data_IF_294304174500
#
_entry.id   IF_294304174500
#
_cell.length_a   1.000
_cell.length_b   1.000
_cell.length_c   1.000
_cell.angle_alpha   90.00
_cell.angle_beta   90.00
_cell.angle_gamma   90.00
#
_symmetry.space_group_name_H-M   'P 1'
#
loop_
_entity.id
_entity.type
_entity.pdbx_description
1 polymer ?
#
# COMPACT_ATOMS: atom_id res chain seq x y z
N UNK A 1 -1.76 -32.03 -43.39
CA UNK A 1 -1.24 -31.41 -42.38
C UNK A 1 -0.77 -29.97 -42.26
N UNK A 2 -2.08 -29.05 -41.70
CA UNK A 2 -1.92 -27.86 -41.64
C UNK A 2 -0.41 -27.19 -40.24
N UNK A 3 -0.07 -26.57 -40.75
CA UNK A 3 0.68 -25.63 -39.66
C UNK A 3 0.12 -25.33 -39.19
N UNK A 4 0.14 -25.65 -38.07
CA UNK A 4 -0.49 -24.76 -36.01
C UNK A 4 0.80 -24.63 -35.64
N UNK A 5 1.32 -23.67 -35.78
CA UNK A 5 2.69 -23.35 -34.36
C UNK A 5 3.33 -21.84 -34.46
N UNK A 6 2.17 -20.99 -35.93
CA UNK A 6 3.36 -20.00 -35.87
C UNK A 6 2.24 -18.36 -35.16
N UNK A 7 1.70 -19.11 -34.59
CA UNK A 7 0.79 -18.20 -33.85
C UNK A 7 1.28 -17.09 -32.62
N UNK A 8 1.60 -15.71 -32.88
CA UNK A 8 2.23 -14.88 -32.47
C UNK A 8 3.10 -14.67 -31.48
N UNK A 9 4.75 -15.10 -31.21
CA UNK A 9 5.03 -14.47 -30.71
C UNK A 9 6.17 -13.47 -30.34
N UNK A 10 5.45 -12.58 -31.40
CA UNK A 10 4.91 -10.79 -31.36
C UNK A 10 5.32 -10.44 -30.12
N UNK A 11 6.24 -9.36 -29.34
CA UNK A 11 5.91 -8.45 -28.09
C UNK A 11 5.10 -7.38 -28.64
N UNK A 12 4.38 -7.18 -27.44
CA UNK A 12 3.83 -6.28 -27.35
C UNK A 12 4.07 -4.83 -26.59
N UNK A 13 4.28 -4.45 -27.08
CA UNK A 13 5.18 -2.63 -26.55
C UNK A 13 4.40 -1.64 -25.92
N UNK A 14 4.88 -1.35 -25.20
CA UNK A 14 4.08 -0.09 -24.17
C UNK A 14 3.06 0.45 -24.75
N UNK A 15 3.38 1.21 -26.21
CA UNK A 15 2.55 2.21 -26.89
C UNK A 15 0.89 1.27 -27.09
N UNK A 16 1.28 -0.36 -27.49
CA UNK A 16 0.20 -1.07 -27.91
C UNK A 16 -0.42 -1.32 -26.26
N UNK A 17 0.11 -1.58 -25.50
CA UNK A 17 -0.63 -2.29 -24.41
C UNK A 17 -1.48 -0.71 -23.95
N UNK A 18 -1.16 0.51 -24.02
CA UNK A 18 -1.35 2.13 -23.96
C UNK A 18 -3.25 2.02 -24.67
N UNK A 19 -2.97 1.53 -25.81
CA UNK A 19 -3.77 1.50 -26.84
C UNK A 19 -5.34 0.49 -26.37
N UNK A 20 -4.54 -0.87 -25.83
CA UNK A 20 -5.41 -1.45 -26.00
C UNK A 20 -6.09 -1.85 -24.57
N UNK A 21 -5.34 -0.78 -23.69
CA UNK A 21 -6.40 -0.57 -22.14
C UNK A 21 -7.12 0.63 -22.20
N UNK A 22 -6.90 1.75 -23.02
CA UNK A 22 -7.99 2.43 -23.51
C UNK A 22 -9.02 1.66 -24.29
N UNK A 23 -8.79 0.99 -24.90
CA UNK A 23 -10.14 0.20 -25.85
C UNK A 23 -10.98 -0.78 -24.61
N UNK A 24 -10.06 -1.65 -23.52
CA UNK A 24 -10.54 -2.57 -22.83
C UNK A 24 -11.68 -1.71 -21.55
N UNK A 25 -10.90 -0.60 -21.21
CA UNK A 25 -11.55 0.46 -20.28
C UNK A 25 -12.47 1.64 -20.39
N UNK A 26 -12.47 1.73 -21.60
CA UNK A 26 -13.31 2.48 -22.44
C UNK A 26 -12.41 4.20 -21.79
N UNK A 27 -11.48 3.89 -21.23
CA UNK A 27 -10.90 5.07 -20.44
C UNK A 27 -9.79 6.09 -21.45
N UNK A 28 -10.18 6.78 -22.27
CA UNK A 28 -9.71 7.24 -23.41
C UNK A 28 -8.09 8.07 -23.05
N UNK A 29 -8.38 9.09 -21.92
CA UNK A 29 -7.47 9.87 -21.28
C UNK A 29 -6.49 9.05 -20.23
N UNK A 30 -6.38 7.89 -20.36
CA UNK A 30 -5.22 7.04 -19.73
C UNK A 30 -4.17 7.19 -20.35
N UNK A 31 -3.15 7.29 -19.37
CA UNK A 31 -1.63 6.98 -19.93
C UNK A 31 -0.94 6.23 -18.96
N UNK A 32 0.37 5.57 -18.53
CA UNK A 32 1.02 5.08 -18.52
C UNK A 32 2.02 5.72 -17.92
N UNK A 33 3.51 5.64 -16.57
CA UNK A 33 4.17 6.33 -16.45
C UNK A 33 5.13 6.70 -17.37
N UNK A 34 5.87 7.56 -17.98
CA UNK A 34 6.79 7.59 -18.56
C UNK A 34 8.44 6.65 -18.03
N UNK A 35 8.64 6.73 -16.99
CA UNK A 35 9.63 6.12 -16.35
C UNK A 35 9.42 4.48 -16.32
N UNK A 36 7.96 4.01 -16.46
CA UNK A 36 7.97 2.41 -16.47
C UNK A 36 7.88 1.67 -17.74
N UNK A 37 8.73 1.08 -17.79
CA UNK A 37 8.74 0.22 -19.53
C UNK A 37 8.70 -1.02 -18.71
N UNK A 38 7.31 -0.91 -20.14
CA UNK A 38 6.95 -2.67 -19.95
C UNK A 38 6.38 -3.22 -21.43
N UNK A 39 6.73 -4.58 -21.15
CA UNK A 39 5.90 -4.79 -22.49
C UNK A 39 5.31 -6.63 -22.02
N UNK A 40 4.65 -6.93 -22.99
CA UNK A 40 3.79 -7.95 -23.14
C UNK A 40 4.47 -9.44 -23.77
N UNK A 41 5.32 -10.58 -23.57
CA UNK A 41 5.39 -11.77 -24.25
C UNK A 41 5.21 -13.16 -23.97
N UNK A 42 4.81 -13.87 -24.51
CA UNK A 42 4.00 -15.00 -24.08
C UNK A 42 3.34 -15.23 -22.90
N UNK A 43 2.59 -14.16 -22.80
CA UNK A 43 1.87 -13.42 -22.04
C UNK A 43 2.13 -13.47 -20.34
N UNK A 44 3.49 -12.59 -20.44
CA UNK A 44 4.16 -12.20 -19.36
C UNK A 44 4.61 -10.86 -19.40
N UNK A 45 3.64 -9.82 -18.54
CA UNK A 45 3.98 -9.13 -18.18
C UNK A 45 5.27 -8.36 -18.01
N UNK A 46 6.19 -7.95 -18.73
CA UNK A 46 7.55 -7.55 -17.68
C UNK A 46 7.57 -5.67 -17.77
N UNK A 47 7.78 -5.53 -16.60
CA UNK A 47 7.65 -4.19 -16.34
C UNK A 47 8.96 -3.93 -15.66
N UNK A 48 9.78 -2.70 -15.93
CA UNK A 48 11.00 -2.75 -15.50
C UNK A 48 10.73 -0.82 -14.61
N UNK A 49 11.02 -1.02 -13.47
CA UNK A 49 10.94 0.28 -12.36
C UNK A 49 12.89 0.76 -12.93
N UNK A 50 12.59 2.31 -13.09
CA UNK A 50 14.03 3.17 -13.48
C UNK A 50 14.77 3.57 -12.71
N UNK A 51 13.77 4.00 -11.46
CA UNK A 51 13.80 4.74 -10.50
C UNK A 51 13.55 4.53 -8.91
N UNK A 52 14.24 3.14 -8.05
CA UNK A 52 13.49 2.71 -7.68
C UNK A 52 13.45 3.60 -5.94
N UNK A 53 13.95 4.68 -6.06
CA UNK A 53 14.35 5.37 -4.43
C UNK A 53 13.37 6.62 -4.81
N UNK A 54 12.77 6.86 -5.80
CA UNK A 54 11.52 7.79 -5.70
C UNK A 54 9.89 7.71 -4.75
N UNK A 55 9.37 8.75 -4.34
CA UNK A 55 8.44 8.57 -3.39
C UNK A 55 7.00 7.75 -4.05
N UNK A 56 6.78 6.18 -3.23
CA UNK A 56 6.02 5.40 -3.76
C UNK A 56 4.65 6.22 -4.29
N UNK A 57 4.43 7.50 -4.07
CA UNK A 57 3.36 8.12 -4.22
C UNK A 57 3.61 8.59 -5.78
N UNK A 58 5.11 8.70 -6.26
CA UNK A 58 4.94 9.47 -7.61
C UNK A 58 4.69 8.26 -8.70
N UNK A 59 4.01 8.28 -9.41
CA UNK A 59 3.91 7.15 -10.38
C UNK A 59 4.47 6.50 -10.87
N UNK A 60 5.68 6.90 -11.58
CA UNK A 60 6.71 6.13 -11.82
C UNK A 60 7.25 4.74 -10.92
N UNK A 61 6.67 4.65 -9.75
CA UNK A 61 6.83 3.79 -9.05
C UNK A 61 5.92 3.09 -8.01
N UNK A 62 4.58 3.79 -8.48
CA UNK A 62 3.79 3.17 -7.65
C UNK A 62 3.34 1.76 -8.87
N UNK A 63 3.99 0.96 -8.87
CA UNK A 63 4.31 -0.26 -9.91
C UNK A 63 2.90 -1.24 -9.08
N UNK A 64 2.95 -1.80 -7.86
CA UNK A 64 1.61 -2.12 -7.48
C UNK A 64 -0.06 -1.52 -8.00
N UNK A 65 0.04 -0.80 -8.11
CA UNK A 65 -1.39 -0.17 -8.98
C UNK A 65 -1.52 -0.26 -9.90
N UNK A 66 -0.24 0.13 -10.84
CA UNK A 66 -0.14 -0.03 -12.40
C UNK A 66 0.03 -1.60 -12.72
N UNK A 67 0.73 -2.66 -11.87
CA UNK A 67 0.56 -3.69 -12.07
C UNK A 67 -0.97 -4.75 -12.76
N UNK A 68 -1.31 -4.53 -11.03
CA UNK A 68 -3.04 -5.07 -10.82
C UNK A 68 -3.77 -4.32 -11.75
N UNK A 69 -3.83 -3.04 -11.99
CA UNK A 69 -4.67 -2.56 -13.70
C UNK A 69 -4.65 -3.50 -14.77
N UNK A 70 -3.03 -3.72 -15.30
CA UNK A 70 -2.89 -3.80 -16.11
C UNK A 70 -3.25 -5.81 -16.36
N UNK A 71 -2.66 -6.36 -15.11
CA UNK A 71 -2.88 -7.59 -15.22
C UNK A 71 -4.59 -7.91 -15.13
N UNK A 72 -5.37 -7.22 -14.43
CA UNK A 72 -7.57 -7.06 -14.73
C UNK A 72 -7.75 -6.60 -16.03
N UNK A 73 -7.36 -5.51 -16.79
CA UNK A 73 -7.59 -4.81 -18.09
C UNK A 73 -7.16 -6.01 -19.68
N UNK A 74 -6.04 -6.59 -19.16
CA UNK A 74 -5.36 -7.04 -19.61
C UNK A 74 -5.60 -8.74 -19.81
N UNK A 75 -6.49 -8.95 -18.71
CA UNK A 75 -6.37 -10.61 -17.92
C UNK A 75 -6.15 -11.78 -19.32
N UNK A 76 -6.78 -10.94 -20.92
CA UNK A 76 -6.84 -12.29 -21.93
C UNK A 76 -4.81 -12.48 -22.07
N UNK A 77 -4.07 -11.49 -22.32
CA UNK A 77 -3.02 -11.42 -22.50
C UNK A 77 -2.19 -11.51 -21.36
N UNK A 78 -2.27 -11.16 -19.83
CA UNK A 78 -0.90 -11.63 -19.10
C UNK A 78 -2.22 -12.37 -18.08
N UNK A 79 -1.30 -13.46 -17.88
CA UNK A 79 -0.99 -14.69 -17.10
C UNK A 79 -0.07 -15.01 -15.59
N UNK A 80 1.03 -13.82 -16.21
CA UNK A 80 1.42 -13.86 -15.03
C UNK A 80 2.70 -12.23 -15.02
N UNK A 81 3.46 -11.86 -14.32
CA UNK A 81 3.91 -10.89 -14.23
C UNK A 81 4.95 -10.77 -13.62
N UNK A 82 6.17 -10.10 -14.49
CA UNK A 82 7.96 -10.02 -13.53
C UNK A 82 8.18 -9.00 -13.71
N UNK A 83 8.56 -8.13 -12.18
CA UNK A 83 8.89 -7.08 -11.88
C UNK A 83 10.30 -6.95 -12.33
N UNK A 84 10.82 -6.11 -12.72
CA UNK A 84 12.68 -6.12 -13.06
C UNK A 84 12.25 -4.18 -12.72
N UNK A 85 14.03 -4.03 -12.33
CA UNK A 85 13.97 -2.50 -11.73
C UNK A 85 15.59 -2.58 -11.30
N UNK A 86 15.94 -1.23 -11.88
CA UNK A 86 17.45 -0.97 -11.92
C UNK A 86 17.74 -1.00 -10.54
N UNK A 87 18.88 -1.82 -10.41
CA UNK A 87 19.16 -2.05 -8.76
C UNK A 87 20.37 -0.75 -8.29
N UNK A 88 20.57 -0.44 -7.07
CA UNK A 88 21.09 0.45 -6.50
C UNK A 88 22.31 -0.30 -5.80
N UNK A 89 23.23 -0.70 -6.40
CA UNK A 89 24.43 -1.57 -6.08
C UNK A 89 25.41 -0.19 -4.55
N UNK A 90 25.28 1.10 -4.95
CA UNK A 90 25.64 2.30 -3.78
C UNK A 90 25.42 2.00 -2.54
N UNK A 91 23.81 1.85 -3.11
CA UNK A 91 22.75 1.80 -1.67
C UNK A 91 22.57 -0.42 -1.13
N UNK A 92 23.20 -1.18 -1.05
CA UNK A 92 23.02 -2.15 -0.79
C UNK A 92 23.78 -2.56 0.22
N UNK A 93 25.13 -1.89 0.47
CA UNK A 93 25.65 -2.04 2.07
C UNK A 93 25.21 -0.74 2.83
N UNK A 94 24.00 -0.06 2.31
CA UNK A 94 23.82 1.26 3.46
C UNK A 94 22.25 1.04 3.89
N UNK A 95 21.51 -0.12 3.85
CA UNK A 95 20.60 -0.58 4.43
C UNK A 95 19.82 0.50 5.53
N UNK A 96 20.86 0.36 6.56
CA UNK A 96 20.67 0.93 8.13
C UNK A 96 20.89 2.81 7.62
N UNK A 97 20.81 3.38 6.32
CA UNK A 97 21.34 4.50 6.27
C UNK A 97 19.93 5.20 6.16
N UNK A 98 19.82 6.52 6.01
CA UNK A 98 18.70 7.26 5.77
C UNK A 98 18.70 7.71 4.28
N UNK A 99 19.75 7.73 3.48
CA UNK A 99 19.86 8.23 2.28
C UNK A 99 19.63 6.24 1.42
N UNK A 100 19.35 5.11 2.16
CA UNK A 100 18.67 4.24 1.33
C UNK A 100 17.32 4.04 1.40
N UNK A 101 16.78 4.79 2.38
CA UNK A 101 15.17 4.56 2.89
C UNK A 101 14.23 4.38 2.04
N UNK A 102 14.45 5.49 0.92
CA UNK A 102 13.14 4.75 0.03
C UNK A 102 13.52 3.67 -0.98
N UNK A 103 15.04 3.10 -1.10
CA UNK A 103 15.12 1.97 -1.69
C UNK A 103 14.72 1.01 -1.01
N UNK A 104 14.99 0.85 0.17
CA UNK A 104 14.64 -0.26 1.13
C UNK A 104 13.11 -0.43 1.12
N UNK A 105 12.25 0.92 0.91
CA UNK A 105 10.73 0.58 1.27
C UNK A 105 10.98 -0.19 0.01
N UNK A 106 11.21 -0.08 -1.18
CA UNK A 106 11.01 -0.17 -2.37
C UNK A 106 11.25 -1.63 -2.45
N UNK A 107 12.21 -2.40 -1.68
CA UNK A 107 12.91 -3.70 -1.91
C UNK A 107 11.75 -4.08 -0.98
N UNK A 108 10.99 -3.87 0.38
CA UNK A 108 10.11 -4.71 0.63
C UNK A 108 8.56 -4.58 0.23
N UNK A 109 8.52 -3.56 -0.41
CA UNK A 109 6.99 -3.45 -1.06
C UNK A 109 6.97 -5.00 -2.10
N UNK A 110 8.54 -4.70 -3.00
CA UNK A 110 8.55 -6.01 -3.90
C UNK A 110 8.45 -7.20 -3.28
N UNK A 111 9.28 -7.34 -1.99
CA UNK A 111 8.93 -8.67 -1.56
C UNK A 111 7.57 -8.93 -1.13
N UNK A 112 6.74 -7.31 -0.98
CA UNK A 112 5.30 -8.39 0.14
C UNK A 112 4.58 -8.83 -1.06
N UNK A 113 4.55 -8.05 -2.54
CA UNK A 113 3.97 -8.41 -3.66
C UNK A 113 4.31 -9.70 -3.73
N UNK A 114 5.17 -10.40 -3.84
CA UNK A 114 5.60 -11.65 -3.74
C UNK A 114 4.68 -12.88 -2.80
N UNK A 115 4.22 -11.93 -1.74
CA UNK A 115 3.69 -12.54 -0.64
C UNK A 115 2.65 -12.41 -1.35
N UNK A 116 2.00 -11.27 -1.66
CA UNK A 116 0.57 -11.17 -1.91
C UNK A 116 0.16 -12.16 -3.07
N UNK A 117 0.96 -11.99 -4.07
CA UNK A 117 0.34 -12.66 -5.12
C UNK A 117 1.81 -14.18 -5.97
N UNK A 118 1.98 -14.96 -5.17
CA UNK A 118 2.90 -16.00 -5.23
C UNK A 118 2.83 -16.83 -6.40
N UNK A 119 1.22 -17.06 -6.79
CA UNK A 119 0.84 -17.72 -8.12
C UNK A 119 0.94 -16.70 -9.98
N UNK A 120 1.44 -15.25 -9.57
CA UNK A 120 1.35 -15.23 -11.01
C UNK A 120 2.38 -13.33 -10.82
N UNK A 121 2.48 -13.20 -9.90
CA UNK A 121 3.70 -12.29 -9.34
C UNK A 121 5.19 -12.80 -8.92
N UNK A 122 5.93 -12.19 -10.13
CA UNK A 122 7.62 -12.74 -10.24
C UNK A 122 7.83 -11.91 -9.91
N UNK A 123 9.32 -11.72 -9.31
CA UNK A 123 10.51 -11.06 -9.63
C UNK A 123 11.60 -11.36 -10.76
N UNK A 124 12.31 -10.81 -11.53
CA UNK A 124 13.50 -11.23 -12.34
C UNK A 124 14.62 -11.78 -11.62
N UNK A 125 14.80 -12.98 -11.98
CA UNK A 125 15.69 -14.02 -11.66
C UNK A 125 17.50 -13.19 -10.75
N UNK A 126 17.21 -12.41 -11.68
CA UNK A 126 18.72 -11.15 -11.44
C UNK A 126 18.40 -10.34 -10.83
N UNK A 127 17.37 -10.26 -9.79
CA UNK A 127 17.27 -9.41 -8.70
C UNK A 127 16.62 -10.23 -7.22
N UNK A 128 16.74 -11.57 -7.49
CA UNK A 128 15.80 -12.34 -6.28
C UNK A 128 17.01 -12.19 -5.15
N UNK A 129 18.25 -12.35 -5.27
CA UNK A 129 19.63 -12.16 -4.42
C UNK A 129 19.57 -10.84 -3.59
N UNK A 130 19.49 -9.54 -4.22
CA UNK A 130 18.99 -8.60 -3.95
C UNK A 130 17.87 -8.22 -3.23
N UNK A 131 16.80 -8.87 -3.61
CA UNK A 131 15.60 -9.23 -2.20
C UNK A 131 15.98 -9.81 -0.75
N UNK A 132 16.16 -11.24 -1.17
CA UNK A 132 16.47 -11.95 0.01
C UNK A 132 17.52 -11.29 0.81
N UNK A 133 18.46 -11.09 0.31
CA UNK A 133 19.76 -9.93 1.38
C UNK A 133 18.76 -9.10 1.48
N UNK A 134 17.98 -8.10 1.68
CA UNK A 134 17.82 -7.01 1.89
C UNK A 134 16.88 -7.84 3.23
N UNK A 135 15.36 -8.42 2.80
CA UNK A 135 15.07 -9.24 3.89
C UNK A 135 15.64 -9.81 4.91
N UNK A 136 16.70 -10.54 4.84
CA UNK A 136 17.46 -11.82 5.80
C UNK A 136 18.06 -10.68 6.74
N UNK A 137 19.07 -9.49 6.26
CA UNK A 137 19.59 -8.19 6.55
C UNK A 137 18.04 -7.91 7.65
N UNK A 138 17.42 -7.39 6.96
CA UNK A 138 15.79 -6.56 7.84
C UNK A 138 15.30 -7.82 9.05
N UNK A 139 15.73 -8.90 8.80
CA UNK A 139 14.88 -10.05 9.71
C UNK A 139 16.17 -10.08 11.19
N UNK A 140 17.27 -9.77 10.70
CA UNK A 140 18.63 -9.80 11.85
C UNK A 140 18.60 -8.37 12.47
N UNK A 141 17.89 -7.54 11.97
CA UNK A 141 17.88 -6.18 13.02
C UNK A 141 17.09 -5.63 13.88
N UNK A 142 17.14 -5.19 14.75
CA UNK A 142 16.17 -4.59 15.62
C UNK A 142 15.38 -3.28 14.94
N UNK A 143 13.72 -3.34 14.51
CA UNK A 143 13.59 -2.74 13.61
C UNK A 143 12.51 -1.76 14.50
N UNK A 144 12.89 -0.73 14.58
CA UNK A 144 11.85 0.01 15.51
C UNK A 144 11.09 0.70 14.37
N UNK A 145 9.62 0.82 14.97
CA UNK A 145 8.39 1.89 14.39
C UNK A 145 8.64 3.09 15.05
N UNK A 146 8.38 4.15 14.76
CA UNK A 146 8.11 5.53 15.09
C UNK A 146 6.48 5.49 16.11
N UNK A 147 6.25 6.52 16.98
CA UNK A 147 4.91 6.38 17.57
C UNK A 147 4.68 7.61 18.10
N UNK A 148 3.36 8.18 17.86
CA UNK A 148 2.66 9.54 18.22
C UNK A 148 3.29 10.29 19.70
N UNK A 149 4.28 10.97 19.64
CA UNK A 149 4.63 11.74 20.79
C UNK A 149 3.30 12.17 21.81
N UNK A 150 2.70 12.79 21.01
CA UNK A 150 1.63 13.65 22.00
C UNK A 150 0.29 13.63 21.51
N UNK A 151 -1.02 13.71 21.96
CA UNK A 151 -2.40 13.65 21.54
C UNK A 151 -2.32 14.51 20.26
N UNK A 152 -3.21 13.99 19.58
CA UNK A 152 -4.04 14.52 18.44
C UNK A 152 -4.72 15.69 18.52
N UNK A 153 -4.46 16.82 17.99
CA UNK A 153 -5.43 18.31 18.10
C UNK A 153 -6.42 18.23 17.17
N UNK A 154 -7.61 18.20 17.44
CA UNK A 154 -8.49 18.10 15.71
C UNK A 154 -8.04 19.65 14.92
N UNK A 155 -7.82 18.94 13.65
CA UNK A 155 -7.13 20.13 12.99
C UNK A 155 -8.37 20.09 11.84
N UNK A 156 -9.65 20.06 12.06
CA UNK A 156 -11.24 20.50 11.16
C UNK A 156 -10.86 21.84 10.40
N UNK A 157 -10.03 22.86 11.42
CA UNK A 157 -9.69 24.03 10.79
C UNK A 157 -8.85 24.43 10.16
N UNK A 158 -7.92 23.38 9.69
CA UNK A 158 -6.62 23.82 8.76
C UNK A 158 -7.41 23.93 6.54
N UNK A 159 -6.81 24.46 6.73
CA UNK A 159 -7.14 24.99 4.99
C UNK A 159 -6.58 23.59 4.33
N UNK A 160 -5.63 22.84 4.73
CA UNK A 160 -5.12 21.52 4.10
C UNK A 160 -6.54 20.61 4.44
N UNK A 161 -7.14 20.08 2.78
CA UNK A 161 -8.65 19.90 2.70
C UNK A 161 -8.71 18.62 3.41
N UNK A 162 -7.38 17.74 2.76
CA UNK A 162 -7.25 15.91 3.53
C UNK A 162 -7.36 15.71 4.82
N UNK A 163 -6.17 16.71 5.73
CA UNK A 163 -6.20 16.96 7.02
C UNK A 163 -7.50 17.47 7.79
N UNK A 164 -8.56 17.78 6.78
CA UNK A 164 -9.65 18.62 7.84
C UNK A 164 -10.73 17.15 7.74
N UNK A 165 -10.78 16.65 6.57
CA UNK A 165 -11.27 15.58 6.30
C UNK A 165 -10.92 14.18 7.19
N UNK A 166 -9.48 13.82 7.58
CA UNK A 166 -9.18 13.09 8.42
C UNK A 166 -9.60 13.49 9.58
N UNK A 167 -9.87 14.92 10.64
CA UNK A 167 -9.92 15.27 11.11
C UNK A 167 -11.15 15.27 11.59
N UNK A 168 -12.34 15.22 10.27
CA UNK A 168 -13.75 15.11 10.71
C UNK A 168 -14.52 13.93 10.69
N UNK A 169 -13.53 12.44 10.36
CA UNK A 169 -13.89 11.13 10.67
C UNK A 169 -13.44 10.66 11.30
N UNK A 170 -12.62 11.24 12.79
CA UNK A 170 -12.09 11.07 13.71
C UNK A 170 -12.67 11.44 15.17
N UNK A 171 -13.08 13.31 14.99
CA UNK A 171 -13.17 13.75 15.92
C UNK A 171 -14.97 14.27 15.74
N UNK A 172 -15.48 14.08 14.91
CA UNK A 172 -16.90 14.61 14.82
C UNK A 172 -17.82 13.47 13.84
N UNK A 173 -19.30 13.91 13.48
CA UNK A 173 -20.40 13.15 13.02
C UNK A 173 -19.50 11.72 12.13
N UNK A 174 -18.41 12.44 11.52
CA UNK A 174 -17.90 11.57 10.65
C UNK A 174 -17.55 10.14 11.17
N UNK A 175 -16.98 10.07 12.43
CA UNK A 175 -16.03 9.31 13.32
C UNK A 175 -17.57 7.91 14.02
N UNK A 176 -19.03 8.41 14.17
CA UNK A 176 -19.91 7.56 14.23
C UNK A 176 -19.76 6.78 12.85
N UNK A 177 -19.88 7.81 11.55
CA UNK A 177 -20.15 6.82 10.50
C UNK A 177 -19.48 5.70 9.95
N UNK A 178 -18.06 6.02 10.13
CA UNK A 178 -17.06 5.55 10.10
C UNK A 178 -17.27 4.04 10.88
N UNK A 179 -17.77 3.83 11.96
CA UNK A 179 -17.24 3.27 13.21
C UNK A 179 -18.44 2.22 13.21
N UNK A 180 -19.42 2.66 12.02
CA UNK A 180 -20.52 2.03 11.81
C UNK A 180 -20.50 1.49 10.68
N UNK A 181 -20.33 2.08 9.91
CA UNK A 181 -20.03 1.33 8.33
C UNK A 181 -19.06 -0.03 8.54
N UNK A 182 -17.94 0.54 9.59
CA UNK A 182 -16.82 -0.86 9.13
C UNK A 182 -16.69 -1.60 10.78
N UNK A 183 -17.74 -1.54 11.43
CA UNK A 183 -18.05 -2.28 13.13
C UNK A 183 -16.59 -2.35 13.53
N UNK A 184 -16.35 -0.61 13.59
CA UNK A 184 -14.86 -0.25 14.22
C UNK A 184 -15.48 -0.07 15.92
N UNK A 185 -14.78 0.00 16.67
CA UNK A 185 -15.41 0.51 18.29
C UNK A 185 -14.89 1.95 17.92
N UNK A 186 -15.91 3.08 18.40
CA UNK A 186 -15.93 4.50 18.16
C UNK A 186 -14.63 4.93 19.03
N UNK A 187 -14.40 4.49 20.15
CA UNK A 187 -13.50 5.15 20.95
C UNK A 187 -11.90 4.61 20.45
N UNK A 188 -11.81 3.34 19.75
CA UNK A 188 -10.40 3.11 19.50
C UNK A 188 -10.59 3.51 17.59
N UNK A 189 -11.14 4.27 17.01
CA UNK A 189 -10.89 5.55 16.04
C UNK A 189 -9.90 6.41 16.02
N UNK A 190 -8.71 6.52 15.34
CA UNK A 190 -7.35 7.28 15.23
C UNK A 190 -7.01 7.75 13.73
N UNK A 191 -6.21 9.04 13.62
CA UNK A 191 -5.67 9.46 12.96
C UNK A 191 -4.10 9.80 12.36
N UNK A 192 -3.72 9.17 11.74
CA UNK A 192 -2.20 9.27 11.55
C UNK A 192 -1.12 8.63 11.87
N UNK A 193 -1.13 7.11 11.65
CA UNK A 193 -0.25 6.03 12.43
C UNK A 193 0.97 6.44 11.83
N UNK A 194 2.09 6.68 12.81
CA UNK A 194 3.38 6.92 11.94
C UNK A 194 3.89 5.69 11.51
N UNK A 195 4.65 5.22 10.42
CA UNK A 195 5.07 4.54 9.65
C UNK A 195 6.47 4.70 9.45
N UNK A 196 7.34 5.28 10.39
CA UNK A 196 8.78 5.29 9.95
C UNK A 196 9.36 4.05 10.33
N UNK A 197 10.26 3.73 10.19
CA UNK A 197 10.91 2.80 10.84
C UNK A 197 12.34 2.79 10.39
N UNK A 198 12.69 2.51 11.64
CA UNK A 198 14.34 2.68 12.55
C UNK A 198 15.03 1.57 12.63
N UNK A 199 16.60 1.27 12.32
CA UNK A 199 17.16 0.72 13.15
C UNK A 199 17.95 0.70 14.18
N UNK A 200 17.47 -0.29 15.45
CA UNK A 200 17.63 -0.26 16.88
C UNK A 200 16.60 0.75 17.59
N UNK A 201 17.43 2.55 17.56
CA UNK A 201 16.33 3.09 18.28
C UNK A 201 16.45 4.54 17.00
N UNK A 202 15.07 5.09 17.31
CA UNK A 202 14.58 6.61 16.61
C UNK A 202 15.55 7.42 16.46
N UNK A 203 16.16 7.54 15.29
CA UNK A 203 17.16 9.03 15.07
C UNK A 203 17.16 8.82 13.61
N UNK A 204 17.37 10.07 13.15
CA UNK A 204 17.48 10.56 11.69
C UNK A 204 17.86 9.53 10.88
N UNK A 205 19.60 9.65 11.44
CA UNK A 205 20.62 9.10 10.65
C UNK A 205 20.34 7.06 10.48
N UNK A 206 19.61 6.39 11.23
CA UNK A 206 18.81 5.56 11.87
C UNK A 206 17.77 4.93 10.29
N UNK A 207 17.34 6.04 10.09
CA UNK A 207 15.98 5.68 9.20
C UNK A 207 16.01 4.52 8.16
N UNK A 208 15.21 3.33 8.02
CA UNK A 208 15.33 2.37 6.87
C UNK A 208 13.95 2.40 5.84
N UNK A 209 13.56 3.45 6.56
CA UNK A 209 12.00 3.43 5.60
C UNK A 209 11.75 4.84 5.85
N UNK A 210 10.97 5.73 5.02
CA UNK A 210 10.83 7.21 4.91
C UNK A 210 10.50 7.98 6.40
N UNK A 211 11.05 8.74 6.60
CA UNK A 211 10.73 9.57 7.77
C UNK A 211 10.04 10.61 7.96
N UNK A 212 9.31 11.49 9.08
CA UNK A 212 8.40 12.21 8.64
C UNK A 212 6.91 12.37 8.67
N UNK A 213 6.40 12.72 7.40
CA UNK A 213 4.67 12.76 7.21
C UNK A 213 4.39 11.19 6.99
N UNK A 214 5.36 10.62 6.52
CA UNK A 214 5.05 9.46 6.64
C UNK A 214 3.63 8.50 7.51
N UNK A 215 2.22 8.81 7.01
CA UNK A 215 1.62 8.21 8.16
C UNK A 215 0.16 7.11 7.53
N UNK A 216 -0.31 6.43 8.35
CA UNK A 216 -1.76 5.51 8.00
C UNK A 216 -2.72 7.06 8.17
N UNK A 217 -3.69 6.92 7.21
CA UNK A 217 -4.38 8.33 7.29
C UNK A 217 -4.91 8.09 8.45
N UNK A 218 -5.88 7.22 8.85
CA UNK A 218 -6.91 6.53 9.86
C UNK A 218 -6.62 4.91 9.96
N UNK A 219 -6.65 4.61 11.21
CA UNK A 219 -6.95 3.61 11.58
C UNK A 219 -7.66 3.44 13.10
N UNK A 220 -8.12 2.06 12.98
CA UNK A 220 -8.85 2.07 14.65
C UNK A 220 -9.25 0.22 14.64
N UNK A 221 -9.64 0.23 15.93
CA UNK A 221 -9.89 -1.74 15.90
C UNK A 221 -11.40 -1.51 16.06
N UNK A 222 -11.62 -3.17 15.28
CA UNK A 222 -13.10 -3.61 15.75
C UNK A 222 -13.69 -4.02 16.98
N UNK A 223 -15.14 -3.50 16.65
CA UNK A 223 -15.55 -4.11 18.19
C UNK A 223 -15.27 -5.40 18.52
N UNK A 224 -14.83 -6.21 18.09
CA UNK A 224 -14.46 -7.72 18.26
C UNK A 224 -13.30 -7.23 19.06
N UNK A 225 -12.43 -6.23 18.74
CA UNK A 225 -10.80 -6.25 19.47
C UNK A 225 -10.09 -7.26 19.23
N UNK A 226 -10.24 -7.46 17.84
CA UNK A 226 -9.53 -8.74 17.30
C UNK A 226 -9.11 -8.20 15.73
N UNK A 227 -10.00 -7.02 14.97
CA UNK A 227 -9.57 -7.09 13.29
C UNK A 227 -8.81 -5.43 13.79
N UNK A 228 -7.62 -5.17 13.01
CA UNK A 228 -6.71 -3.88 13.06
C UNK A 228 -7.63 -3.50 11.51
N UNK A 229 -7.76 -2.29 11.92
CA UNK A 229 -8.60 -1.48 9.93
C UNK A 229 -7.46 -0.24 10.00
N UNK A 230 -7.27 -0.30 8.71
CA UNK A 230 -6.28 0.61 8.54
C UNK A 230 -7.28 1.29 6.94
N UNK A 231 -6.70 2.53 7.16
CA UNK A 231 -7.90 3.33 6.44
C UNK A 231 -6.67 4.54 5.46
N UNK A 232 -7.14 4.24 4.19
CA UNK A 232 -6.32 5.37 3.65
C UNK A 232 -6.93 6.15 2.57
N UNK A 233 -7.29 7.45 2.87
CA UNK A 233 -8.10 8.59 2.15
C UNK A 233 -7.28 9.37 1.22
N UNK A 234 -8.33 9.53 0.32
CA UNK A 234 -7.99 10.53 -0.76
C UNK A 234 -9.61 11.58 -1.02
N UNK A 235 -9.13 12.86 -0.83
CA UNK A 235 -10.41 14.29 -1.41
C UNK A 235 -10.49 14.79 -2.87
N UNK A 236 -11.41 14.73 -3.25
CA UNK A 236 -11.51 15.61 -4.36
C UNK A 236 -11.25 14.61 -5.86
N UNK A 237 -10.05 15.81 -6.64
CA UNK A 237 -9.41 14.86 -7.88
C UNK A 237 -8.01 13.97 -7.61
N UNK A 238 -8.06 13.94 -6.71
CA UNK A 238 -6.99 13.07 -6.34
C UNK A 238 -7.03 11.59 -6.50
N UNK A 239 -7.03 10.98 -7.96
CA UNK A 239 -7.08 10.15 -8.25
C UNK A 239 -5.46 9.50 -8.62
N UNK A 240 -4.93 9.60 -7.92
CA UNK A 240 -3.69 8.99 -7.82
C UNK A 240 -3.61 7.35 -7.60
N UNK A 241 -2.85 6.57 -8.69
CA UNK A 241 -2.42 4.99 -8.10
C UNK A 241 -2.08 4.54 -7.11
N UNK A 242 -0.93 5.64 -6.39
CA UNK A 242 -0.42 5.48 -5.67
C UNK A 242 -0.95 5.02 -4.65
N UNK A 243 -1.99 5.49 -4.30
CA UNK A 243 -3.04 4.83 -3.03
C UNK A 243 -2.79 3.24 -2.76
N UNK A 244 -2.64 2.85 -3.59
CA UNK A 244 -2.82 1.30 -3.66
C UNK A 244 -1.74 0.77 -2.92
N UNK A 245 -0.55 1.21 -3.77
CA UNK A 245 0.92 1.01 -3.27
C UNK A 245 1.07 1.58 -1.63
N UNK A 246 0.77 2.53 -1.33
CA UNK A 246 0.59 2.82 -0.03
C UNK A 246 -0.29 2.35 0.93
N UNK A 247 -1.38 1.46 0.74
CA UNK A 247 -2.07 1.01 1.07
C UNK A 247 -1.63 -0.45 1.28
N UNK A 248 -0.99 -1.18 0.18
CA UNK A 248 -0.50 -2.48 0.57
C UNK A 248 0.79 -2.35 1.29
N UNK A 249 1.53 -1.64 1.20
CA UNK A 249 2.92 -1.56 2.17
C UNK A 249 2.24 -1.29 3.87
N UNK A 250 1.45 -0.08 3.84
CA UNK A 250 1.03 0.06 5.07
C UNK A 250 0.21 -1.29 5.95
N UNK A 251 -0.60 -2.03 4.52
CA UNK A 251 -1.22 -3.18 5.45
C UNK A 251 -0.14 -4.34 5.73
N UNK A 252 1.00 -4.71 4.76
CA UNK A 252 2.46 -5.53 5.14
C UNK A 252 3.22 -4.65 6.34
N UNK A 253 3.30 -3.87 6.75
CA UNK A 253 4.35 -3.42 7.59
C UNK A 253 3.66 -3.05 9.07
N UNK A 254 2.01 -3.37 8.81
CA UNK A 254 1.40 -3.46 9.99
C UNK A 254 1.07 -4.86 10.29
N UNK A 255 0.52 -5.82 9.49
CA UNK A 255 1.00 -7.34 9.67
C UNK A 255 1.87 -7.45 9.74
N UNK A 256 3.57 -7.58 9.67
CA UNK A 256 4.14 -7.62 10.15
C UNK A 256 5.10 -7.20 11.38
N UNK A 257 4.11 -6.44 12.42
CA UNK A 257 4.95 -5.25 13.50
C UNK A 257 3.61 -6.03 14.23
N UNK A 258 2.13 -6.11 14.21
CA UNK A 258 0.84 -6.18 15.11
C UNK A 258 0.06 -7.45 14.80
N UNK A 259 0.15 -8.45 13.63
CA UNK A 259 -0.50 -9.55 13.44
C UNK A 259 0.67 -10.90 13.48
N UNK A 260 1.38 -10.63 12.57
CA UNK A 260 2.29 -12.06 12.00
C UNK A 260 3.01 -12.06 13.97
N UNK A 261 2.93 -13.74 13.62
CA UNK A 261 3.49 -14.38 14.85
C UNK A 261 4.39 -14.23 15.40
N UNK A 262 5.69 -14.01 14.02
CA UNK A 262 7.00 -13.58 14.07
C UNK A 262 7.01 -12.15 14.32
N UNK A 263 7.06 -10.77 14.26
CA UNK A 263 7.14 -10.06 14.09
C UNK A 263 8.51 -9.36 13.80
N UNK A 264 8.30 -8.72 12.34
CA UNK A 264 9.60 -7.90 11.78
C UNK A 264 9.96 -6.75 12.62
N UNK A 265 8.92 -5.96 13.13
CA UNK A 265 9.17 -5.02 13.74
C UNK A 265 8.10 -4.68 14.70
N UNK A 266 8.80 -3.89 15.85
CA UNK A 266 8.09 -3.46 17.32
C UNK A 266 8.31 -1.87 17.26
N UNK A 267 7.11 -1.42 17.87
CA UNK A 267 7.00 0.00 18.93
C UNK A 267 8.36 0.61 19.37
N UNK A 268 8.03 1.80 19.35
CA UNK A 268 9.37 2.56 20.43
C UNK A 268 8.87 2.09 21.52
N UNK A 269 9.59 1.26 21.99
CA UNK A 269 9.32 1.17 23.59
C UNK A 269 10.82 2.19 24.66
N UNK A 270 11.09 3.28 24.36
CA UNK A 270 11.97 4.48 24.77
C UNK A 270 10.93 4.78 25.77
N UNK A 271 11.04 4.78 27.01
CA UNK A 271 9.84 5.15 27.99
C UNK A 271 10.01 6.62 28.54
N UNK A 272 10.76 7.51 27.70
CA UNK A 272 10.95 8.64 27.89
C UNK A 272 10.00 9.80 27.78
N UNK A 273 8.67 9.44 27.34
CA UNK A 273 7.02 10.12 27.08
C UNK A 273 6.28 9.00 27.68
N UNK A 274 4.95 9.28 27.82
CA UNK A 274 3.81 8.53 28.48
C UNK A 274 3.54 8.30 27.01
N UNK A 275 3.00 6.94 26.86
CA UNK A 275 2.39 6.50 25.39
C UNK A 275 0.86 7.22 25.19
N UNK A 276 0.80 7.66 24.31
CA UNK A 276 -0.53 8.47 23.81
C UNK A 276 -1.92 7.50 23.63
N UNK A 277 -3.05 7.78 23.66
CA UNK A 277 -4.02 7.06 23.65
C UNK A 277 -4.49 6.19 22.13
N UNK A 278 -3.61 6.59 21.39
CA UNK A 278 -3.40 5.60 20.25
C UNK A 278 -2.45 4.90 20.47
N UNK A 279 -1.36 4.92 20.70
CA UNK A 279 -0.17 4.12 21.27
C UNK A 279 -0.53 3.03 21.82
N UNK A 280 -1.57 3.06 22.84
CA UNK A 280 -1.94 2.55 24.56
C UNK A 280 -2.79 1.36 23.41
N UNK A 281 -3.83 1.74 22.46
CA UNK A 281 -4.83 1.17 22.18
C UNK A 281 -3.66 -0.12 20.38
N UNK A 282 -2.92 0.31 20.09
CA UNK A 282 -2.07 -0.21 19.05
C UNK A 282 -1.40 -1.00 19.61
N UNK A 283 -0.57 -0.95 20.95
CA UNK A 283 -0.03 -1.94 21.70
C UNK A 283 -0.74 -3.15 21.91
N UNK A 284 -2.45 -2.92 21.79
CA UNK A 284 -3.60 -3.99 22.34
C UNK A 284 -2.89 -4.70 23.68
N UNK A 285 -2.52 -4.32 24.90
CA UNK A 285 -2.13 -5.07 25.44
C UNK A 285 -1.16 -5.83 25.79
N UNK A 286 -0.27 -5.83 24.42
CA UNK A 286 0.83 -6.63 23.93
C UNK A 286 0.29 -8.48 23.57
N UNK A 287 -1.23 -7.62 23.02
CA UNK A 287 -1.32 -9.13 22.02
C UNK A 287 -1.69 -8.76 20.77
N UNK A 288 -1.53 -10.03 20.21
CA UNK A 288 -1.29 -9.89 18.58
C UNK A 288 -2.84 -9.34 18.43
N UNK A 289 -3.69 -8.75 17.05
CA UNK A 289 -4.51 -8.73 16.31
C UNK A 289 -4.67 -9.99 15.38
N UNK A 290 -6.02 -10.43 15.32
CA UNK A 290 -6.25 -11.80 14.90
C UNK A 290 -6.14 -11.52 13.24
N UNK A 291 -6.35 -10.55 12.82
CA UNK A 291 -6.86 -10.18 11.09
C UNK A 291 -6.45 -8.49 10.79
N UNK A 292 -6.38 -8.13 9.86
CA UNK A 292 -6.35 -6.31 9.39
C UNK A 292 -7.13 -6.41 8.25
N UNK A 293 -8.16 -5.13 8.27
CA UNK A 293 -9.12 -4.78 7.47
C UNK A 293 -8.24 -3.67 6.83
N UNK A 294 -7.98 -3.55 5.50
CA UNK A 294 -7.61 -2.74 4.84
C UNK A 294 -8.75 -1.83 4.06
N UNK A 295 -8.69 -0.67 4.36
CA UNK A 295 -9.89 0.43 3.46
C UNK A 295 -9.21 1.53 2.50
N UNK A 296 -9.63 1.71 0.94
CA UNK A 296 -9.82 3.07 0.68
C UNK A 296 -10.57 3.59 0.58
N UNK A 297 -10.52 4.91 0.95
CA UNK A 297 -11.68 5.85 1.04
C UNK A 297 -11.30 6.74 0.38
N UNK A 298 -12.23 7.40 -0.46
CA UNK A 298 -11.88 7.94 -1.64
C UNK A 298 -13.66 8.59 -2.13
N UNK A 299 -13.87 10.48 -2.14
CA UNK A 299 -14.57 11.09 -3.46
C UNK A 299 -14.94 10.21 -4.00
N UNK A 300 -13.97 10.44 -5.00
CA UNK A 300 -13.19 9.94 -6.68
C UNK A 300 -12.42 8.75 -7.00
N UNK A 301 -12.54 7.61 -7.58
CA UNK A 301 -11.36 6.58 -7.68
C UNK A 301 -10.60 6.97 -9.11
N UNK A 302 -9.44 6.42 -9.48
CA UNK A 302 -9.34 6.68 -10.57
C UNK A 302 -9.62 5.30 -11.63
N UNK A 303 -10.16 5.87 -12.82
CA UNK A 303 -10.82 5.26 -13.82
C UNK A 303 -10.27 4.10 -13.94
N UNK A 304 -9.36 3.92 -13.73
CA UNK A 304 -9.15 2.54 -14.04
C UNK A 304 -9.03 1.50 -12.65
N UNK A 305 -9.46 1.90 -11.78
CA UNK A 305 -9.49 1.44 -10.30
C UNK A 305 -10.88 0.44 -10.20
N UNK A 306 -11.01 -0.53 -10.96
CA UNK A 306 -12.77 -0.87 -11.06
C UNK A 306 -12.64 -1.91 -9.72
N UNK A 307 -13.96 -2.58 -9.13
CA UNK A 307 -14.47 -3.75 -8.34
C UNK A 307 -13.68 -4.83 -8.64
N UNK A 308 -13.41 -5.21 -9.95
CA UNK A 308 -12.68 -6.07 -10.43
C UNK A 308 -11.34 -5.86 -9.86
N UNK A 309 -10.40 -4.85 -9.92
CA UNK A 309 -9.22 -4.31 -9.73
C UNK A 309 -8.77 -4.45 -8.15
N UNK A 310 -10.19 -3.89 -6.92
CA UNK A 310 -10.50 -4.67 -5.69
C UNK A 310 -10.24 -5.96 -5.65
N UNK A 311 -11.30 -7.02 -6.30
CA UNK A 311 -11.03 -8.10 -6.07
C UNK A 311 -9.92 -8.67 -6.63
N UNK A 312 -8.79 -8.36 -7.14
CA UNK A 312 -7.61 -8.78 -6.93
C UNK A 312 -7.01 -8.38 -5.64
N UNK A 313 -6.92 -7.12 -5.37
CA UNK A 313 -6.03 -7.00 -4.15
C UNK A 313 -6.91 -8.06 -2.99
N UNK A 314 -8.19 -7.90 -2.90
CA UNK A 314 -8.93 -9.06 -1.94
C UNK A 314 -8.25 -10.09 -2.25
N UNK A 315 -8.10 -10.98 -2.84
CA UNK A 315 -7.33 -12.38 -3.55
C UNK A 315 -6.16 -12.28 -2.53
N UNK A 316 -5.23 -11.07 -2.90
CA UNK A 316 -3.94 -11.21 -2.55
C UNK A 316 -4.39 -11.20 -0.97
N UNK A 317 -4.95 -10.16 -0.40
CA UNK A 317 -4.62 -9.91 1.07
C UNK A 317 -5.33 -11.42 1.80
N UNK A 318 -5.98 -12.44 1.08
CA UNK A 318 -6.55 -13.71 1.96
C UNK A 318 -5.40 -14.47 1.72
N UNK A 319 -4.19 -14.31 1.17
CA UNK A 319 -3.14 -14.88 1.06
C UNK A 319 -2.05 -14.93 2.50
N UNK A 320 -2.36 -13.32 3.09
CA UNK A 320 -2.09 -12.74 4.75
C UNK A 320 -3.41 -13.05 5.80
N UNK A 321 -4.49 -13.36 5.45
CA UNK A 321 -5.44 -13.63 5.90
C UNK A 321 -5.96 -12.47 6.18
N UNK A 322 -5.84 -11.74 5.82
CA UNK A 322 -6.11 -9.95 5.78
C UNK A 322 -8.16 -9.67 4.88
N UNK A 323 -8.33 -8.36 4.77
CA UNK A 323 -9.41 -7.78 4.11
C UNK A 323 -9.17 -6.54 3.25
N UNK A 324 -9.98 -6.75 2.04
CA UNK A 324 -9.78 -5.38 1.37
C UNK A 324 -11.49 -4.84 0.90
N UNK A 325 -11.58 -3.27 1.58
CA UNK A 325 -12.87 -2.96 1.06
C UNK A 325 -12.01 -1.65 0.55
N UNK A 326 -13.42 -0.81 -0.02
CA UNK A 326 -13.17 0.24 -1.01
C UNK A 326 -15.01 0.94 -0.84
N UNK A 327 -14.60 2.20 -0.32
CA UNK A 327 -15.65 2.51 -0.15
C UNK A 327 -15.76 3.86 -1.04
N UNK A 328 -16.50 4.92 -1.24
CA UNK A 328 -16.80 6.47 -1.63
C UNK A 328 -17.52 7.55 -0.66
N UNK A 329 -16.76 8.43 -0.20
CA UNK A 329 -17.52 9.44 0.63
C UNK A 329 -17.90 10.64 -0.15
N UNK A 330 -18.83 11.17 0.21
CA UNK A 330 -19.29 12.73 0.22
C UNK A 330 -19.16 13.58 1.35
N UNK A 331 -17.98 14.77 1.43
CA UNK A 331 -17.84 15.36 2.59
C UNK A 331 -18.90 16.32 3.19
N UNK A 332 -19.59 16.75 2.13
CA UNK A 332 -20.36 17.98 1.80
C UNK A 332 -21.82 17.32 2.58
N UNK A 333 -21.77 16.22 1.86
CA UNK A 333 -23.21 15.37 2.12
C UNK A 333 -23.39 14.60 3.33
N UNK A 334 -22.06 14.52 3.99
CA UNK A 334 -21.84 13.69 5.05
C UNK A 334 -22.26 12.14 5.22
N UNK A 335 -21.89 11.94 3.84
CA UNK A 335 -22.43 9.92 3.75
C UNK A 335 -20.95 9.02 2.97
N UNK A 336 -21.10 7.73 3.52
CA UNK A 336 -20.50 6.80 3.38
C UNK A 336 -21.29 5.81 2.04
N UNK A 337 -20.75 5.24 1.16
CA UNK A 337 -21.16 4.43 0.37
C UNK A 337 -20.01 3.22 0.11
N UNK A 338 -20.57 2.05 -0.18
CA UNK A 338 -19.67 1.01 -0.45
C UNK A 338 -19.68 1.67 -1.87
N UNK A 339 -18.26 1.08 -2.27
CA UNK A 339 -18.09 1.32 -3.95
C UNK A 339 -18.25 -0.08 -4.58
N UNK A 340 -19.32 -0.13 -5.22
CA UNK A 340 -19.77 -1.00 -5.98
C UNK A 340 -21.50 -1.44 -5.49
N UNK A 341 -22.04 -0.71 -4.63
CA UNK A 341 -23.38 -0.36 -4.19
C UNK A 341 -23.99 0.91 -5.30
N UNK A 342 -24.20 0.76 -6.25
CA UNK A 342 -25.08 2.05 -6.65
C UNK A 342 -25.69 0.42 -7.64
N UNK A 343 -27.51 0.99 -8.01
CA UNK A 343 -28.00 -0.35 -8.61
C UNK A 343 -27.64 -0.36 -9.64
#
# INVERSE_FOLDING_TARGET
>A
MLNLSDANNAVIEKDEIIRRLKKYSAASRVSLPGDMACSIKDKVLRVNIQHPTQRMQDDSVAFEGWVLILKHWLAKEIDSVVLDFEAREDLVQKYGYAEACHYNRFLYRVYNMTRLFPGWFLVDQSKSGVIFNFMHWLRANEMTLNKSRQERTDQSGTPLWERQTEAWFVNHEGKSLLAKHWNIDESKLFNQLPTGVFIDKIAASNAVFPRGASAIDMWGIGKDGQTLHLIELKRGDNQALGVIGATLFYTALMYDTCVAKESIFSFDKSGHVADTSDITAINNNGSKFGKIATHILAEKYHPLFSDAVAALIREGLKNMGGEFYKATYNFDKRSIVDAGNNP
#
